data_IF_646078785402
#
_entry.id   IF_646078785402
#
_cell.length_a   1.000
_cell.length_b   1.000
_cell.length_c   1.000
_cell.angle_alpha   90.00
_cell.angle_beta   90.00
_cell.angle_gamma   90.00
#
_symmetry.space_group_name_H-M   'P 1'
#
loop_
_entity.id
_entity.type
_entity.pdbx_description
1 polymer ?
#
# COMPACT_ATOMS: atom_id res chain seq x y z
N UNK A 1 0.44 29.09 -20.40
CA UNK A 1 0.62 27.89 -21.06
C UNK A 1 0.58 26.48 -20.28
N UNK A 2 1.55 26.12 -19.22
CA UNK A 2 1.52 25.04 -18.30
C UNK A 2 0.18 24.47 -17.69
N UNK A 3 -0.37 25.51 -16.74
CA UNK A 3 -1.82 24.59 -15.98
C UNK A 3 -2.16 23.81 -17.40
N UNK A 4 -3.04 23.78 -18.82
CA UNK A 4 -3.58 22.79 -19.22
C UNK A 4 -2.79 22.13 -20.06
N UNK A 5 -1.72 21.60 -20.02
CA UNK A 5 -0.62 20.76 -20.50
C UNK A 5 -0.86 20.00 -18.99
N UNK A 6 -0.26 20.45 -17.56
CA UNK A 6 -0.14 19.88 -16.55
C UNK A 6 -1.76 19.33 -15.95
N UNK A 7 -2.93 19.48 -16.56
CA UNK A 7 -3.77 19.25 -15.89
C UNK A 7 -4.36 17.71 -15.68
N UNK A 8 -3.63 16.58 -16.45
CA UNK A 8 -3.62 14.92 -16.63
C UNK A 8 -2.99 14.95 -15.33
N UNK A 9 -2.01 15.58 -14.72
CA UNK A 9 -0.84 14.84 -13.92
C UNK A 9 -1.49 15.79 -12.36
N UNK A 10 -2.31 16.24 -12.57
CA UNK A 10 -3.17 17.26 -11.09
C UNK A 10 -4.14 16.69 -11.12
N UNK A 11 -4.86 15.94 -11.95
CA UNK A 11 -6.15 14.96 -11.82
C UNK A 11 -5.91 13.88 -11.36
N UNK A 12 -4.41 13.25 -11.94
CA UNK A 12 -3.94 12.12 -11.09
C UNK A 12 -3.70 12.05 -9.75
N UNK A 13 -2.84 13.16 -9.57
CA UNK A 13 -3.13 13.68 -8.12
C UNK A 13 -3.39 14.16 -6.97
N UNK A 14 -4.86 14.57 -7.42
CA UNK A 14 -6.11 14.76 -6.71
C UNK A 14 -6.59 13.06 -6.27
N UNK A 15 -6.61 12.88 -7.39
CA UNK A 15 -7.74 11.48 -7.42
C UNK A 15 -6.85 10.35 -6.17
N UNK A 16 -5.05 10.32 -6.46
CA UNK A 16 -4.89 9.88 -5.31
C UNK A 16 -5.11 9.90 -3.79
N UNK A 17 -4.69 11.22 -3.84
CA UNK A 17 -5.26 12.39 -2.65
C UNK A 17 -6.71 11.89 -1.91
N UNK A 18 -7.69 12.04 -2.98
CA UNK A 18 -9.10 11.98 -2.51
C UNK A 18 -9.05 10.02 -2.12
N UNK A 19 -8.17 9.10 -2.75
CA UNK A 19 -8.34 7.76 -2.31
C UNK A 19 -7.51 7.38 -0.62
N UNK A 20 -6.54 8.45 -0.80
CA UNK A 20 -6.28 8.10 0.45
C UNK A 20 -6.99 8.75 1.52
N UNK A 21 -7.21 10.24 1.40
CA UNK A 21 -8.45 10.52 2.39
C UNK A 21 -9.95 10.09 2.52
N UNK A 22 -10.23 8.94 1.47
CA UNK A 22 -11.37 8.49 1.83
C UNK A 22 -10.78 6.96 2.54
N UNK A 23 -9.70 6.84 2.58
CA UNK A 23 -9.30 5.09 3.27
C UNK A 23 -8.98 5.71 4.46
N UNK A 24 -8.82 7.06 4.97
CA UNK A 24 -8.48 7.19 6.18
C UNK A 24 -9.43 7.27 7.63
N UNK A 25 -8.88 6.51 8.64
CA UNK A 25 -9.58 5.64 8.99
C UNK A 25 -9.36 5.97 11.16
N UNK A 26 -8.19 6.24 10.79
CA UNK A 26 -7.73 6.62 12.75
C UNK A 26 -7.55 8.26 12.81
N UNK A 27 -7.81 9.11 11.81
CA UNK A 27 -7.54 10.51 11.56
C UNK A 27 -9.06 10.86 12.18
N UNK A 28 -9.96 10.22 11.72
CA UNK A 28 -11.63 10.58 11.15
C UNK A 28 -11.91 10.31 12.42
N UNK A 29 -11.52 8.93 13.37
CA UNK A 29 -11.89 8.45 14.52
C UNK A 29 -11.79 9.32 15.36
N UNK A 30 -10.20 9.81 15.49
CA UNK A 30 -9.52 10.50 16.72
C UNK A 30 -10.93 11.87 16.82
N UNK A 31 -11.33 12.44 15.57
CA UNK A 31 -11.66 13.56 15.52
C UNK A 31 -13.00 13.49 15.95
N UNK A 32 -13.58 11.99 15.91
CA UNK A 32 -15.52 11.86 16.07
C UNK A 32 -15.91 12.07 14.83
N UNK A 33 -15.27 12.43 12.96
CA UNK A 33 -15.61 12.77 12.28
C UNK A 33 -16.37 11.61 11.76
N UNK A 34 -17.95 11.63 11.68
CA UNK A 34 -18.63 10.28 10.49
C UNK A 34 -18.37 10.25 9.37
N UNK A 35 -17.74 8.94 9.23
CA UNK A 35 -17.54 9.02 7.75
C UNK A 35 -18.01 7.45 7.27
N UNK A 36 -17.71 6.85 5.72
CA UNK A 36 -18.23 5.56 5.67
C UNK A 36 -17.58 4.66 6.47
N UNK A 37 -15.78 4.73 6.25
CA UNK A 37 -15.38 4.20 6.78
C UNK A 37 -15.04 3.63 7.85
N UNK A 38 -15.17 4.90 8.64
CA UNK A 38 -15.71 4.35 10.25
C UNK A 38 -16.83 4.26 10.09
N UNK A 39 -18.22 4.36 9.78
CA UNK A 39 -19.37 3.99 9.87
C UNK A 39 -19.13 1.97 9.57
N UNK A 40 -18.32 1.58 8.67
CA UNK A 40 -18.27 0.29 8.75
C UNK A 40 -17.68 -0.35 9.91
N UNK A 41 -16.51 -0.04 10.19
CA UNK A 41 -15.95 -0.83 11.30
C UNK A 41 -16.94 -0.67 12.67
N UNK A 42 -18.05 0.78 12.97
CA UNK A 42 -18.32 0.91 14.15
C UNK A 42 -19.49 0.08 13.96
N UNK A 43 -20.45 -0.39 12.91
CA UNK A 43 -21.25 -1.37 12.96
C UNK A 43 -20.79 -2.78 12.66
N UNK A 44 -19.90 -3.14 12.26
CA UNK A 44 -18.76 -4.53 12.16
C UNK A 44 -18.61 -4.80 13.95
N UNK A 45 -17.59 -4.06 14.33
CA UNK A 45 -17.42 -4.23 15.94
C UNK A 45 -17.72 -3.60 16.65
N UNK A 46 -19.14 -2.80 16.96
CA UNK A 46 -19.53 -2.31 17.86
C UNK A 46 -20.57 -2.48 18.25
N UNK A 47 -21.43 -3.00 16.82
CA UNK A 47 -22.91 -3.70 16.79
C UNK A 47 -22.74 -5.30 16.30
N UNK A 48 -21.84 -5.84 16.19
CA UNK A 48 -21.74 -7.27 15.77
C UNK A 48 -22.33 -7.45 14.38
N UNK A 49 -23.04 -7.00 13.13
CA UNK A 49 -23.52 -7.13 11.84
C UNK A 49 -22.78 -6.80 11.38
N UNK A 50 -22.33 -8.03 10.61
CA UNK A 50 -21.36 -8.13 9.45
C UNK A 50 -22.13 -7.66 8.34
N UNK A 51 -23.90 -7.95 8.06
CA UNK A 51 -24.95 -8.17 6.79
C UNK A 51 -24.73 -6.39 6.59
N UNK A 52 -25.23 -5.74 7.83
CA UNK A 52 -25.06 -4.17 7.71
C UNK A 52 -24.06 -3.23 7.32
N UNK A 53 -22.87 -4.05 8.05
CA UNK A 53 -21.50 -3.53 7.77
C UNK A 53 -21.09 -3.74 6.14
N UNK A 54 -20.94 -5.45 5.60
CA UNK A 54 -20.93 -5.41 4.15
C UNK A 54 -22.19 -4.46 3.22
N UNK A 55 -22.94 -3.82 3.74
CA UNK A 55 -24.46 -3.15 2.94
C UNK A 55 -23.55 -1.81 2.98
N UNK A 56 -23.18 -1.08 3.75
CA UNK A 56 -22.55 0.29 3.92
C UNK A 56 -21.01 0.23 2.88
N UNK A 57 -20.29 -1.22 3.29
CA UNK A 57 -19.10 -1.01 2.24
C UNK A 57 -19.13 -1.32 0.84
N UNK A 58 -20.58 -2.03 0.48
CA UNK A 58 -21.35 -2.10 -1.12
C UNK A 58 -21.04 -0.78 -0.97
N UNK A 59 -22.47 0.84 -0.94
CA UNK A 59 -22.46 1.42 -1.20
C UNK A 59 -20.99 2.24 -1.33
N UNK A 60 -19.69 2.04 -0.61
CA UNK A 60 -18.60 2.77 -0.42
C UNK A 60 -17.86 2.63 -1.92
N UNK A 61 -18.21 1.26 -2.00
CA UNK A 61 -17.77 0.46 -3.29
C UNK A 61 -18.42 1.07 -4.51
N UNK A 62 -19.51 1.24 -4.57
CA UNK A 62 -20.14 1.87 -5.76
C UNK A 62 -19.60 3.51 -5.96
N UNK A 63 -19.45 4.06 -5.02
CA UNK A 63 -19.02 5.28 -5.31
C UNK A 63 -17.47 5.57 -5.26
N UNK A 64 -16.81 4.35 -5.46
CA UNK A 64 -14.87 4.69 -5.14
C UNK A 64 -15.09 3.93 -6.55
N UNK A 65 -15.82 3.26 -7.25
CA UNK A 65 -16.37 2.72 -8.74
C UNK A 65 -16.02 3.62 -10.11
N UNK A 66 -17.19 4.68 -9.15
CA UNK A 66 -17.65 5.76 -9.79
C UNK A 66 -16.56 6.86 -10.12
N UNK A 67 -15.94 7.35 -9.12
CA UNK A 67 -14.84 7.48 -9.06
C UNK A 67 -13.41 7.49 -9.74
N UNK A 68 -13.27 6.17 -10.32
CA UNK A 68 -12.35 4.83 -10.81
C UNK A 68 -12.95 5.94 -12.09
N UNK A 69 -13.82 4.92 -12.27
CA UNK A 69 -14.46 5.34 -13.70
C UNK A 69 -13.97 6.89 -15.10
N UNK A 70 -14.75 7.65 -14.05
CA UNK A 70 -14.31 9.56 -14.12
C UNK A 70 -12.98 10.16 -14.16
N UNK A 71 -12.12 9.24 -13.39
CA UNK A 71 -10.70 9.45 -13.40
C UNK A 71 -9.90 8.43 -14.72
N UNK A 72 -10.50 7.43 -15.07
CA UNK A 72 -9.99 6.42 -15.92
C UNK A 72 -10.45 7.42 -17.63
N UNK A 73 -11.67 7.81 -17.78
CA UNK A 73 -12.20 8.92 -18.36
C UNK A 73 -11.56 10.18 -19.10
N UNK A 74 -11.19 10.75 -17.84
CA UNK A 74 -10.47 11.95 -17.96
C UNK A 74 -9.07 11.77 -18.59
N UNK A 75 -8.77 10.60 -18.13
CA UNK A 75 -6.81 10.30 -18.59
C UNK A 75 -6.92 9.66 -20.49
N UNK A 76 -8.46 8.95 -20.82
CA UNK A 76 -8.31 8.24 -21.99
C UNK A 76 -8.21 9.07 -22.53
N UNK A 77 -8.70 10.67 -22.78
CA UNK A 77 -9.19 11.71 -24.07
C UNK A 77 -7.91 12.42 -24.24
N UNK A 78 -6.74 11.83 -23.69
CA UNK A 78 -5.40 12.54 -24.17
C UNK A 78 -3.93 11.96 -24.22
N UNK A 79 -3.56 11.08 -25.18
CA UNK A 79 -2.84 11.05 -25.03
C UNK A 79 -1.71 11.84 -25.90
N UNK A 80 -1.13 12.55 -24.86
CA UNK A 80 0.34 13.12 -24.69
C UNK A 80 1.40 12.61 -25.44
N UNK A 81 1.50 11.92 -26.85
CA UNK A 81 2.66 11.39 -27.33
C UNK A 81 3.94 12.25 -26.99
N UNK A 82 4.43 12.14 -26.33
CA UNK A 82 6.02 12.56 -25.96
C UNK A 82 6.89 11.89 -27.10
N UNK A 83 7.23 12.45 -28.24
CA UNK A 83 7.95 12.35 -29.33
C UNK A 83 8.97 12.20 -29.57
N UNK A 84 9.74 13.42 -28.57
CA UNK A 84 11.01 13.57 -28.18
C UNK A 84 11.65 12.93 -26.77
N UNK A 85 12.72 11.81 -27.17
CA UNK A 85 13.80 11.41 -26.68
C UNK A 85 14.41 12.04 -25.76
N UNK A 86 14.45 13.52 -26.29
CA UNK A 86 15.38 14.19 -25.67
C UNK A 86 15.65 14.86 -24.49
N UNK A 87 15.63 14.57 -23.50
CA UNK A 87 15.68 14.84 -21.74
C UNK A 87 16.71 16.54 -22.05
N UNK A 88 15.49 17.52 -22.61
CA UNK A 88 16.28 18.73 -22.75
C UNK A 88 16.40 19.36 -21.27
N UNK A 89 17.42 19.02 -20.91
CA UNK A 89 17.93 19.52 -19.33
C UNK A 89 17.16 21.31 -19.24
N UNK A 90 16.33 20.67 -17.76
CA UNK A 90 15.45 22.18 -17.54
C UNK A 90 16.56 22.96 -17.07
N UNK A 91 16.42 24.28 -17.74
CA UNK A 91 17.56 25.72 -17.41
C UNK A 91 16.65 26.08 -15.94
N UNK A 92 17.75 25.37 -15.29
CA UNK A 92 17.74 26.30 -13.57
C UNK A 92 17.61 27.83 -13.44
N UNK A 93 16.46 28.18 -13.11
CA UNK A 93 16.08 29.47 -13.36
C UNK A 93 16.39 30.05 -11.52
N UNK A 94 17.21 31.39 -11.61
CA UNK A 94 17.90 32.19 -10.58
C UNK A 94 17.13 32.81 -10.19
N UNK A 95 16.40 32.81 -9.08
CA UNK A 95 15.43 33.78 -8.71
C UNK A 95 16.61 34.44 -7.49
N UNK A 96 15.91 35.23 -7.13
CA UNK A 96 16.11 36.82 -6.62
C UNK A 96 16.43 36.39 -4.83
N UNK A 97 17.08 36.83 -3.87
CA UNK A 97 17.10 36.59 -2.57
C UNK A 97 16.26 36.31 -2.05
N UNK A 98 15.11 37.50 -1.98
CA UNK A 98 13.46 37.30 -1.64
C UNK A 98 12.82 36.11 -1.76
N UNK A 99 12.95 36.33 -3.59
CA UNK A 99 12.21 34.54 -4.12
C UNK A 99 12.80 33.70 -3.46
N UNK A 100 13.88 33.53 -3.43
CA UNK A 100 14.56 32.58 -2.75
C UNK A 100 14.37 31.88 -1.26
N UNK A 101 14.40 32.90 -0.63
CA UNK A 101 13.67 32.81 0.48
C UNK A 101 12.13 32.33 0.95
N UNK A 102 11.51 32.92 0.30
CA UNK A 102 10.12 32.74 -0.03
C UNK A 102 9.52 31.03 -0.74
N UNK A 103 10.25 30.95 -1.23
CA UNK A 103 10.08 29.77 -2.03
C UNK A 103 10.47 28.55 -1.18
N UNK A 104 12.01 28.54 -0.30
CA UNK A 104 12.37 27.92 0.38
C UNK A 104 11.56 27.81 1.93
N UNK A 105 10.51 29.13 2.14
CA UNK A 105 9.50 28.77 3.20
C UNK A 105 8.52 28.11 3.38
N UNK A 106 7.85 28.80 1.82
CA UNK A 106 6.68 27.80 1.23
C UNK A 106 6.83 26.26 1.03
N UNK A 107 7.89 25.96 0.70
CA UNK A 107 8.39 24.63 0.04
C UNK A 107 8.61 23.70 1.79
N UNK A 108 9.41 23.78 2.49
CA UNK A 108 9.71 23.47 4.23
C UNK A 108 8.48 23.79 4.82
N UNK A 109 7.53 24.57 4.71
CA UNK A 109 6.82 24.42 5.66
C UNK A 109 5.56 23.06 6.02
N UNK A 110 4.63 22.93 4.70
CA UNK A 110 4.85 21.28 4.59
C UNK A 110 5.26 20.40 5.38
N UNK A 111 6.54 20.52 5.21
CA UNK A 111 7.36 19.68 5.97
C UNK A 111 7.58 19.55 7.23
N UNK A 112 7.89 21.11 7.74
CA UNK A 112 8.00 20.75 8.91
C UNK A 112 6.63 20.80 10.22
N UNK A 113 5.63 21.40 9.62
CA UNK A 113 4.38 21.40 10.06
C UNK A 113 3.57 19.68 10.26
N UNK A 114 3.83 18.57 8.84
CA UNK A 114 3.58 18.00 8.44
C UNK A 114 4.62 16.42 9.16
N UNK A 115 5.64 17.24 9.38
CA UNK A 115 6.54 15.75 10.07
C UNK A 115 7.28 16.08 11.34
N UNK A 116 8.13 17.56 11.18
CA UNK A 116 9.18 17.84 12.38
C UNK A 116 8.50 17.77 13.50
N UNK A 117 7.43 18.84 13.05
CA UNK A 117 6.48 19.20 14.78
C UNK A 117 5.88 18.18 14.88
N UNK A 118 5.12 17.06 14.66
CA UNK A 118 4.21 16.11 15.07
C UNK A 118 5.27 14.86 15.55
N UNK A 119 6.39 14.91 14.91
CA UNK A 119 7.87 14.04 15.47
C UNK A 119 7.85 14.40 16.84
N UNK A 120 8.41 15.74 16.44
CA UNK A 120 9.09 16.63 17.98
C UNK A 120 7.79 16.27 19.32
N UNK A 121 6.89 16.33 18.92
CA UNK A 121 5.70 16.20 19.64
C UNK A 121 5.30 14.51 20.13
N UNK A 122 5.46 14.11 19.40
CA UNK A 122 5.79 12.78 19.55
C UNK A 122 6.89 12.23 20.61
N UNK A 123 8.15 12.40 20.35
CA UNK A 123 9.14 12.44 20.53
C UNK A 123 9.33 13.28 22.73
N UNK A 124 8.72 13.98 22.70
CA UNK A 124 8.27 15.11 23.70
C UNK A 124 7.48 14.29 25.02
N UNK A 125 6.55 13.79 24.54
CA UNK A 125 5.37 12.75 25.17
C UNK A 125 6.05 11.41 25.40
N UNK A 126 7.13 11.20 24.47
CA UNK A 126 7.89 9.71 25.00
C UNK A 126 8.81 9.63 26.33
N UNK A 127 9.58 10.90 26.10
CA UNK A 127 10.19 11.16 27.19
C UNK A 127 9.53 11.47 28.61
N UNK A 128 7.95 11.68 28.79
CA UNK A 128 7.39 12.62 30.07
C UNK A 128 6.75 11.09 30.43
N UNK A 129 7.44 9.46 29.71
CA UNK A 129 6.54 8.12 29.99
C UNK A 129 7.13 8.17 30.92
N UNK A 130 6.85 8.07 32.41
CA UNK A 130 7.36 7.35 33.65
C UNK A 130 6.68 6.04 33.69
N UNK A 131 6.12 5.50 32.84
CA UNK A 131 5.38 4.15 32.79
C UNK A 131 6.47 3.29 32.79
N UNK A 132 5.70 1.83 33.32
CA UNK A 132 6.16 0.79 33.32
C UNK A 132 6.28 -0.03 31.68
N UNK A 133 6.44 0.69 30.99
CA UNK A 133 6.75 0.00 29.55
C UNK A 133 6.89 -1.66 29.75
N UNK A 134 6.05 -1.99 29.35
CA UNK A 134 5.89 -3.76 28.92
C UNK A 134 6.89 -4.07 27.85
N UNK A 135 8.63 -4.18 27.64
CA UNK A 135 9.28 -3.98 26.97
C UNK A 135 8.70 -5.68 26.49
N UNK A 136 8.71 -6.43 26.82
CA UNK A 136 8.22 -7.59 26.21
C UNK A 136 7.34 -7.85 25.31
N UNK A 137 6.13 -7.31 25.52
CA UNK A 137 5.01 -6.80 24.81
C UNK A 137 5.55 -6.18 23.88
N UNK A 138 6.25 -4.47 23.66
CA UNK A 138 6.38 -4.19 22.72
C UNK A 138 7.44 -4.76 21.76
N UNK A 139 8.50 -5.57 22.06
CA UNK A 139 9.42 -6.42 21.17
C UNK A 139 8.29 -7.61 20.68
N UNK A 140 7.39 -8.03 21.23
CA UNK A 140 6.20 -9.03 20.30
C UNK A 140 5.52 -8.59 19.42
N UNK A 141 5.11 -7.12 19.76
CA UNK A 141 4.68 -6.59 18.69
C UNK A 141 5.76 -5.86 17.71
N UNK A 142 6.75 -5.34 18.40
CA UNK A 142 7.50 -5.34 16.71
C UNK A 142 8.12 -6.57 16.00
N UNK A 143 8.31 -7.66 16.69
CA UNK A 143 8.55 -9.14 15.78
C UNK A 143 7.30 -9.27 14.59
N UNK A 144 6.01 -9.48 15.42
CA UNK A 144 4.71 -9.40 14.60
C UNK A 144 4.76 -8.13 13.45
N UNK A 145 4.51 -7.14 13.71
CA UNK A 145 5.06 -6.50 12.46
C UNK A 145 5.64 -6.55 11.59
N UNK A 146 7.31 -6.85 11.65
CA UNK A 146 8.08 -7.00 11.12
C UNK A 146 7.76 -8.49 10.20
N UNK A 147 7.32 -9.87 11.04
CA UNK A 147 7.07 -10.80 10.65
C UNK A 147 5.89 -10.27 9.13
N UNK A 148 4.83 -10.24 9.65
CA UNK A 148 3.68 -9.75 8.33
C UNK A 148 3.54 -8.78 7.71
N UNK A 149 4.44 -7.48 7.95
CA UNK A 149 4.93 -6.83 7.01
C UNK A 149 6.15 -7.64 5.97
N UNK A 150 6.71 -8.26 6.41
CA UNK A 150 8.06 -9.31 5.17
C UNK A 150 7.09 -10.51 4.77
N UNK A 151 5.92 -11.13 4.89
CA UNK A 151 5.33 -11.91 4.66
C UNK A 151 4.28 -11.28 3.86
N UNK A 152 3.87 -10.66 3.60
CA UNK A 152 2.81 -9.81 2.55
C UNK A 152 3.98 -8.93 1.76
N UNK A 153 5.11 -8.35 2.01
CA UNK A 153 6.16 -7.75 1.12
C UNK A 153 6.01 -9.14 0.28
N UNK A 154 6.87 -10.23 0.36
CA UNK A 154 7.46 -11.62 -0.21
C UNK A 154 6.22 -12.00 -0.90
N UNK A 155 4.81 -11.71 -0.67
CA UNK A 155 3.49 -11.83 -1.41
C UNK A 155 3.33 -11.07 -2.47
N UNK A 156 3.19 -9.90 -2.18
CA UNK A 156 3.43 -9.13 -3.19
C UNK A 156 3.94 -9.10 -4.11
N UNK A 157 5.56 -9.23 -3.97
CA UNK A 157 6.18 -9.40 -4.91
C UNK A 157 6.01 -10.27 -5.88
N UNK A 158 6.25 -11.44 -5.18
CA UNK A 158 5.83 -13.16 -6.41
C UNK A 158 4.41 -13.00 -7.21
N UNK A 159 3.45 -12.39 -6.13
CA UNK A 159 2.34 -12.10 -7.64
C UNK A 159 2.79 -10.59 -8.30
N UNK A 160 3.24 -10.04 -7.84
CA UNK A 160 3.05 -8.57 -8.77
C UNK A 160 4.28 -8.93 -10.32
N UNK A 161 5.22 -9.88 -9.67
CA UNK A 161 6.14 -10.29 -10.71
C UNK A 161 5.81 -11.12 -11.71
N UNK A 162 4.88 -11.95 -11.61
CA UNK A 162 4.06 -13.08 -12.27
C UNK A 162 3.32 -12.47 -13.03
N UNK A 163 2.35 -11.38 -12.84
CA UNK A 163 1.35 -10.67 -13.00
C UNK A 163 2.05 -9.52 -14.40
N UNK A 164 3.25 -9.36 -13.35
CA UNK A 164 3.83 -7.97 -14.16
C UNK A 164 4.61 -8.54 -16.30
N UNK A 165 5.37 -9.84 -15.94
CA UNK A 165 6.18 -10.16 -16.79
C UNK A 165 5.11 -11.18 -17.83
N UNK A 166 3.85 -11.85 -17.56
CA UNK A 166 3.33 -12.13 -18.11
C UNK A 166 2.40 -11.12 -18.85
N UNK A 167 2.30 -10.45 -18.01
CA UNK A 167 0.88 -8.76 -19.30
C UNK A 167 2.11 -8.38 -19.69
N UNK A 168 3.57 -8.43 -19.89
CA UNK A 168 4.10 -7.53 -20.78
C UNK A 168 4.79 -8.16 -21.90
N UNK A 169 5.05 -9.40 -21.75
CA UNK A 169 6.03 -10.78 -22.66
C UNK A 169 5.09 -11.51 -23.38
N UNK A 170 3.92 -11.80 -22.29
CA UNK A 170 2.43 -12.62 -23.18
C UNK A 170 1.36 -12.46 -23.26
N UNK A 171 1.17 -11.19 -22.49
CA UNK A 171 -0.31 -10.61 -22.71
C UNK A 171 -1.31 -10.91 -23.89
N UNK A 172 -2.31 -10.73 -23.43
CA UNK A 172 -3.28 -10.68 -24.58
C UNK A 172 -4.10 -9.67 -24.38
N UNK A 173 -5.07 -8.89 -24.75
CA UNK A 173 -6.24 -8.09 -24.31
C UNK A 173 -6.88 -8.22 -23.31
N UNK A 174 -6.92 -9.61 -22.43
CA UNK A 174 -7.63 -10.29 -21.90
C UNK A 174 -6.73 -10.25 -20.66
N UNK A 175 -5.63 -10.67 -20.83
CA UNK A 175 -4.47 -10.92 -19.46
C UNK A 175 -4.07 -9.37 -19.30
N UNK A 176 -4.30 -8.56 -20.08
CA UNK A 176 -3.49 -7.05 -19.51
C UNK A 176 -5.15 -6.45 -18.81
N UNK A 177 -6.38 -6.71 -19.39
CA UNK A 177 -7.34 -6.41 -18.52
C UNK A 177 -7.26 -6.92 -17.00
N UNK A 178 -6.89 -7.96 -17.20
CA UNK A 178 -6.69 -8.77 -15.26
C UNK A 178 -6.17 -8.35 -14.46
N UNK A 179 -4.98 -7.72 -15.59
CA UNK A 179 -3.59 -7.26 -14.73
C UNK A 179 -4.07 -5.92 -14.32
N UNK A 180 -4.30 -5.01 -15.01
CA UNK A 180 -4.99 -3.44 -14.66
C UNK A 180 -6.00 -3.73 -13.51
N UNK A 181 -7.06 -5.17 -13.28
CA UNK A 181 -7.99 -5.15 -12.51
C UNK A 181 -7.66 -5.33 -11.46
N UNK A 182 -6.28 -6.35 -11.28
CA UNK A 182 -5.43 -6.51 -10.00
C UNK A 182 -4.83 -5.59 -9.43
N UNK A 183 -4.44 -4.32 -9.80
CA UNK A 183 -3.66 -2.99 -9.94
C UNK A 183 -4.51 -2.03 -9.47
N UNK A 184 -5.95 -2.57 -9.46
CA UNK A 184 -6.82 -1.46 -8.80
C UNK A 184 -7.14 -1.10 -7.33
N UNK A 185 -6.74 -2.98 -6.47
CA UNK A 185 -6.86 -3.11 -5.35
C UNK A 185 -6.11 -1.44 -4.16
N UNK A 186 -5.50 -1.01 -4.41
CA UNK A 186 -5.01 0.21 -3.67
C UNK A 186 -5.93 1.61 -3.38
N UNK A 187 -6.91 1.54 -4.59
CA UNK A 187 -7.70 2.55 -4.58
C UNK A 187 -9.40 2.12 -3.58
N UNK A 188 -9.05 0.90 -3.06
CA UNK A 188 -10.14 0.46 -1.85
C UNK A 188 -9.75 1.08 -0.39
N UNK A 189 -10.51 1.24 0.43
CA UNK A 189 -10.49 1.41 1.77
C UNK A 189 -10.02 0.26 2.71
N UNK A 190 -9.64 0.46 3.15
CA UNK A 190 -8.51 -1.30 4.38
C UNK A 190 -10.11 -1.41 4.70
N UNK A 191 -11.00 -1.09 5.60
CA UNK A 191 -12.12 -0.87 5.95
C UNK A 191 -12.51 -2.00 4.87
N UNK A 192 -13.38 -1.61 4.07
CA UNK A 192 -14.30 -2.03 2.87
C UNK A 192 -13.68 -3.65 2.38
N UNK A 193 -12.35 -3.27 2.13
CA UNK A 193 -11.51 -4.80 1.56
C UNK A 193 -11.77 -5.92 2.71
N UNK A 194 -11.41 -5.04 4.16
CA UNK A 194 -11.30 -6.17 5.25
C UNK A 194 -12.81 -7.06 5.25
N UNK A 195 -14.30 -6.05 4.88
CA UNK A 195 -14.91 -7.11 4.84
C UNK A 195 -15.60 -7.67 3.98
N UNK A 196 -14.81 -7.56 3.04
CA UNK A 196 -15.12 -7.86 1.66
C UNK A 196 -14.17 -9.70 1.78
N UNK A 197 -13.29 -9.65 2.41
CA UNK A 197 -12.31 -10.71 2.91
C UNK A 197 -13.02 -11.35 4.07
N UNK A 198 -13.30 -11.21 5.29
CA UNK A 198 -14.07 -11.22 6.16
C UNK A 198 -15.50 -12.42 5.14
N UNK A 199 -16.29 -11.74 4.35
CA UNK A 199 -17.64 -12.53 3.80
C UNK A 199 -16.57 -13.72 3.42
N UNK A 200 -15.89 -13.57 2.32
CA UNK A 200 -15.01 -14.44 1.35
C UNK A 200 -14.13 -15.59 2.60
N UNK A 201 -13.48 -15.56 3.36
CA UNK A 201 -13.26 -16.45 4.38
C UNK A 201 -14.33 -17.07 4.76
N UNK A 202 -15.11 -16.22 5.56
CA UNK A 202 -16.68 -17.29 5.78
C UNK A 202 -17.18 -18.39 4.51
N UNK A 203 -17.18 -17.64 3.31
CA UNK A 203 -17.74 -18.88 2.57
C UNK A 203 -16.71 -19.72 1.95
N UNK A 204 -15.37 -19.84 2.56
CA UNK A 204 -14.32 -20.88 2.41
C UNK A 204 -14.37 -21.09 3.33
N UNK A 205 -14.35 -20.80 4.52
CA UNK A 205 -14.04 -22.17 5.79
C UNK A 205 -15.62 -22.97 6.19
N UNK A 206 -16.63 -22.25 5.27
CA UNK A 206 -17.84 -22.84 5.54
C UNK A 206 -17.32 -23.91 4.38
N UNK A 207 -17.33 -23.69 2.87
CA UNK A 207 -17.53 -24.95 1.92
C UNK A 207 -16.11 -26.01 2.47
N UNK A 208 -14.99 -25.24 3.47
CA UNK A 208 -13.55 -26.50 3.94
C UNK A 208 -14.50 -27.20 5.04
N UNK A 209 -15.35 -27.14 5.57
CA UNK A 209 -15.89 -27.43 6.90
C UNK A 209 -17.36 -28.65 6.14
N UNK A 210 -17.60 -28.05 5.31
CA UNK A 210 -18.74 -28.98 4.54
C UNK A 210 -18.27 -30.59 4.14
N UNK A 211 -17.25 -29.94 3.29
CA UNK A 211 -16.13 -31.43 2.74
C UNK A 211 -15.77 -31.75 3.85
N UNK A 212 -14.71 -31.22 4.61
CA UNK A 212 -13.83 -32.29 5.81
C UNK A 212 -15.24 -33.25 6.83
N UNK A 213 -16.15 -32.67 6.69
CA UNK A 213 -17.54 -33.34 7.35
C UNK A 213 -18.00 -34.95 7.24
N UNK A 214 -17.99 -34.20 5.15
CA UNK A 214 -18.60 -35.25 4.30
C UNK A 214 -17.46 -36.59 4.54
N UNK A 215 -16.34 -36.01 4.66
CA UNK A 215 -14.95 -36.94 3.82
C UNK A 215 -15.18 -37.62 5.10
N UNK A 216 -14.65 -36.68 6.47
CA UNK A 216 -13.69 -37.51 8.12
C UNK A 216 -14.66 -37.23 8.78
N UNK A 217 -15.90 -36.49 9.11
CA UNK A 217 -16.39 -36.82 9.92
C UNK A 217 -16.03 -35.32 11.12
N UNK A 218 -15.17 -34.58 10.71
CA UNK A 218 -14.33 -33.44 11.57
C UNK A 218 -15.16 -32.43 11.12
N UNK A 219 -15.46 -31.68 12.03
CA UNK A 219 -16.08 -30.41 12.29
C UNK A 219 -14.69 -29.08 12.37
N UNK A 220 -14.02 -28.46 11.48
CA UNK A 220 -13.43 -27.48 11.83
C UNK A 220 -13.49 -26.80 11.76
N UNK A 221 -13.23 -25.61 12.99
CA UNK A 221 -13.76 -24.01 12.91
C UNK A 221 -12.98 -23.29 12.42
N UNK A 222 -12.90 -23.32 11.05
CA UNK A 222 -12.10 -22.53 10.07
C UNK A 222 -11.01 -23.04 10.18
N UNK A 223 -10.22 -22.55 8.45
CA UNK A 223 -9.38 -22.65 7.88
C UNK A 223 -8.65 -21.24 7.22
N UNK A 224 -9.49 -20.32 7.16
CA UNK A 224 -8.51 -18.86 6.93
C UNK A 224 -8.73 -17.81 8.05
N UNK A 225 -9.98 -17.59 8.55
CA UNK A 225 -10.73 -17.45 9.40
C UNK A 225 -9.68 -16.87 10.41
N UNK A 226 -9.22 -15.66 10.94
CA UNK A 226 -8.55 -15.70 12.48
C UNK A 226 -7.18 -15.94 11.74
N UNK A 227 -6.68 -15.85 10.62
CA UNK A 227 -5.50 -16.47 10.89
C UNK A 227 -4.37 -15.15 10.33
N UNK A 228 -2.74 -15.31 10.17
CA UNK A 228 -2.25 -14.70 9.48
C UNK A 228 -2.03 -14.45 7.83
N UNK A 229 -2.69 -15.96 7.40
CA UNK A 229 -2.86 -15.68 5.87
C UNK A 229 -3.88 -14.89 5.43
N UNK A 230 -5.04 -14.94 6.29
CA UNK A 230 -6.20 -14.11 5.84
C UNK A 230 -5.07 -12.77 6.32
N UNK A 231 -4.25 -12.01 6.80
CA UNK A 231 -4.15 -10.53 6.87
C UNK A 231 -3.10 -10.62 5.40
N UNK A 232 -2.20 -11.67 5.33
CA UNK A 232 -0.76 -11.66 4.15
C UNK A 232 -1.95 -11.83 2.82
N UNK A 233 -3.53 -12.57 2.88
CA UNK A 233 -3.94 -12.40 1.47
C UNK A 233 -4.78 -10.79 1.45
N UNK A 234 -5.25 -10.11 2.36
CA UNK A 234 -5.70 -9.21 1.98
C UNK A 234 -4.52 -7.84 1.74
N UNK A 235 -3.66 -7.59 2.50
CA UNK A 235 -2.21 -6.84 1.81
C UNK A 235 -1.74 -7.21 0.70
N UNK A 236 -1.91 -8.54 0.41
CA UNK A 236 -1.21 -8.66 -0.86
C UNK A 236 -2.24 -7.68 -1.67
N UNK A 237 -3.60 -8.21 -2.06
CA UNK A 237 -5.03 -7.77 -3.02
C UNK A 237 -5.00 -6.13 -2.71
N UNK A 238 -4.82 -5.69 -1.46
CA UNK A 238 -4.71 -4.62 -1.53
C UNK A 238 -3.16 -3.53 -1.88
N UNK A 239 -2.15 -3.84 -2.18
CA UNK A 239 -0.77 -3.45 -2.17
C UNK A 239 0.30 -4.36 -3.37
N UNK A 240 -0.91 -5.11 -4.17
CA UNK A 240 -0.53 -5.59 -5.47
C UNK A 240 0.08 -4.43 -6.09
N UNK A 241 -1.37 -3.26 -6.45
CA UNK A 241 -1.08 -2.25 -6.90
C UNK A 241 0.71 -1.63 -7.20
N UNK A 242 0.94 -1.76 -6.29
CA UNK A 242 2.42 -1.15 -5.50
C UNK A 242 3.76 -1.55 -6.20
N UNK A 243 3.40 -3.06 -5.51
CA UNK A 243 4.34 -3.92 -6.68
C UNK A 243 4.36 -4.20 -7.73
N UNK A 244 3.39 -4.56 -8.60
CA UNK A 244 2.93 -4.37 -10.01
C UNK A 244 3.37 -3.08 -10.89
N UNK A 245 3.10 -1.72 -10.18
CA UNK A 245 3.34 -0.64 -10.56
C UNK A 245 5.11 -0.41 -11.28
N UNK A 246 5.51 -0.64 -9.66
CA UNK A 246 7.20 -0.66 -10.07
C UNK A 246 7.53 -1.54 -10.73
N UNK A 247 7.55 -2.67 -10.49
CA UNK A 247 7.72 -3.66 -11.94
C UNK A 247 7.45 -3.35 -13.18
N UNK A 248 6.12 -3.16 -13.35
CA UNK A 248 5.80 -2.39 -14.97
C UNK A 248 6.67 -1.42 -15.18
N UNK A 249 7.52 -0.45 -14.46
CA UNK A 249 7.90 0.69 -14.84
C UNK A 249 9.73 0.41 -15.08
N UNK A 250 9.43 -1.01 -14.19
CA UNK A 250 11.22 -1.37 -14.55
C UNK A 250 11.38 -2.08 -16.13
N UNK A 251 10.28 -3.09 -16.40
CA UNK A 251 10.29 -3.62 -17.22
C UNK A 251 9.69 -2.82 -18.83
N UNK A 252 9.49 -1.66 -18.77
CA UNK A 252 9.61 -0.58 -19.80
C UNK A 252 10.71 -0.05 -20.19
N UNK A 253 11.68 0.14 -19.19
CA UNK A 253 12.96 1.08 -19.11
C UNK A 253 13.59 -0.33 -20.13
N UNK A 254 13.63 -1.91 -19.80
CA UNK A 254 14.75 -3.02 -20.52
C UNK A 254 14.17 -2.41 -22.05
N UNK A 255 15.13 -2.18 -23.00
CA UNK A 255 15.36 -2.48 -23.89
C UNK A 255 14.96 -3.81 -24.74
N UNK A 256 13.79 -3.49 -25.81
CA UNK A 256 13.46 -4.69 -25.86
C UNK A 256 14.50 -5.37 -27.27
N UNK A 257 15.33 -4.61 -27.76
CA UNK A 257 15.96 -5.51 -28.48
C UNK A 257 17.46 -6.40 -27.31
N UNK A 258 17.70 -6.34 -26.12
CA UNK A 258 18.43 -7.31 -25.58
C UNK A 258 17.72 -8.55 -25.57
N UNK A 259 16.03 -8.85 -25.55
CA UNK A 259 15.31 -10.08 -25.24
C UNK A 259 15.50 -10.49 -26.63
N UNK A 260 15.12 -9.80 -27.60
CA UNK A 260 15.33 -10.34 -29.23
C UNK A 260 16.58 -11.04 -29.33
N UNK A 261 17.69 -10.33 -28.89
CA UNK A 261 19.01 -10.79 -29.24
C UNK A 261 19.36 -12.45 -27.97
N UNK A 262 18.53 -12.45 -27.32
CA UNK A 262 18.53 -13.78 -26.30
C UNK A 262 17.90 -14.89 -27.36
N UNK A 263 16.62 -13.97 -27.72
CA UNK A 263 15.84 -15.01 -28.42
C UNK A 263 16.47 -15.63 -29.88
N UNK A 264 17.06 -14.58 -30.33
CA UNK A 264 18.00 -15.49 -31.92
C UNK A 264 19.17 -16.17 -31.52
N UNK A 265 19.59 -15.70 -30.24
CA UNK A 265 20.99 -16.53 -29.78
C UNK A 265 19.99 -18.32 -29.08
N UNK A 266 18.88 -18.30 -29.70
CA UNK A 266 18.18 -19.83 -28.67
C UNK A 266 17.78 -20.29 -27.54
N UNK A 267 17.77 -19.08 -26.80
CA UNK A 267 17.09 -18.95 -25.61
C UNK A 267 15.67 -19.01 -25.56
N UNK A 268 14.76 -19.64 -24.66
CA UNK A 268 13.96 -19.91 -24.82
C UNK A 268 13.19 -18.84 -23.30
N UNK A 269 12.15 -18.58 -23.55
CA UNK A 269 11.41 -17.64 -22.47
C UNK A 269 12.08 -17.94 -21.26
N UNK A 270 11.89 -18.77 -20.39
CA UNK A 270 12.03 -18.71 -19.34
C UNK A 270 13.93 -18.75 -18.90
N UNK A 271 14.50 -18.90 -19.63
CA UNK A 271 16.34 -18.67 -19.48
C UNK A 271 16.46 -17.16 -19.78
N UNK A 272 15.70 -16.45 -20.58
CA UNK A 272 15.71 -15.11 -21.17
C UNK A 272 15.02 -14.14 -20.08
N UNK A 273 14.01 -14.61 -19.15
CA UNK A 273 13.56 -14.23 -18.19
C UNK A 273 14.26 -14.43 -17.04
N UNK A 274 15.25 -15.44 -16.36
CA UNK A 274 15.68 -15.40 -14.78
C UNK A 274 16.84 -14.92 -15.67
N UNK A 275 17.78 -14.92 -16.83
CA UNK A 275 19.51 -14.37 -17.32
C UNK A 275 19.41 -13.04 -17.18
N UNK A 276 18.03 -12.38 -17.94
CA UNK A 276 18.08 -11.21 -18.60
C UNK A 276 17.51 -10.35 -18.10
N UNK A 277 15.78 -10.49 -17.61
CA UNK A 277 14.78 -9.63 -17.01
C UNK A 277 14.81 -9.38 -15.69
N UNK A 278 15.04 -10.70 -15.00
CA UNK A 278 15.12 -10.99 -13.59
C UNK A 278 16.14 -10.05 -12.75
N UNK A 279 17.14 -10.36 -13.01
CA UNK A 279 18.57 -9.22 -12.61
C UNK A 279 18.69 -7.68 -13.21
N UNK A 280 17.91 -7.75 -14.72
CA UNK A 280 17.87 -6.48 -14.85
C UNK A 280 16.73 -5.36 -14.05
N UNK A 281 15.51 -6.07 -13.50
CA UNK A 281 14.60 -5.76 -12.46
C UNK A 281 14.92 -5.78 -11.07
N UNK A 282 16.12 -5.80 -10.47
CA UNK A 282 16.45 -6.17 -9.07
C UNK A 282 16.51 -4.58 -8.46
N UNK A 283 16.54 -3.44 -8.87
CA UNK A 283 15.98 -2.31 -8.42
C UNK A 283 14.52 -2.09 -8.37
N UNK A 284 13.63 -2.43 -9.39
CA UNK A 284 12.54 -2.40 -9.27
C UNK A 284 11.88 -3.43 -8.05
N UNK A 285 12.47 -4.60 -7.74
CA UNK A 285 12.14 -5.54 -7.15
C UNK A 285 12.46 -4.68 -6.17
N UNK A 286 13.57 -4.11 -5.29
CA UNK A 286 13.53 -3.70 -4.08
C UNK A 286 12.85 -2.57 -4.35
N UNK A 287 12.47 -1.29 -4.74
CA UNK A 287 12.22 -0.49 -4.56
C UNK A 287 10.22 -0.57 -3.90
N UNK A 288 9.77 -1.63 -5.18
CA UNK A 288 8.51 -2.04 -5.23
C UNK A 288 8.06 -2.65 -3.72
N UNK A 289 9.28 -3.63 -2.97
CA UNK A 289 9.29 -4.27 -2.15
C UNK A 289 9.18 -3.45 -0.55
N UNK A 290 10.23 -2.25 -0.50
CA UNK A 290 10.19 -1.66 0.47
C UNK A 290 9.23 -0.47 0.94
N UNK A 291 8.25 -0.12 -0.35
CA UNK A 291 7.14 0.54 -0.58
C UNK A 291 6.13 -0.05 0.50
N UNK A 292 5.84 -1.51 -0.71
CA UNK A 292 5.28 -2.58 0.29
C UNK A 292 4.87 -2.57 1.14
N UNK A 293 6.16 -2.65 2.07
CA UNK A 293 6.97 -3.41 3.63
C UNK A 293 6.00 -1.90 4.00
N UNK A 294 6.79 -0.71 4.10
CA UNK A 294 6.35 0.57 4.54
C UNK A 294 4.68 0.53 4.39
N UNK A 295 4.46 0.39 3.56
CA UNK A 295 2.69 0.57 3.12
C UNK A 295 1.87 -0.27 4.42
N UNK A 296 2.62 -1.59 4.06
CA UNK A 296 2.10 -2.62 5.29
C UNK A 296 2.19 -2.63 6.40
N UNK A 297 3.24 -2.01 7.00
CA UNK A 297 3.67 -1.40 8.17
C UNK A 297 2.94 -0.67 9.40
N UNK A 298 2.65 0.28 8.56
CA UNK A 298 1.51 1.33 8.47
C UNK A 298 -0.22 1.16 8.65
N UNK A 299 -0.15 0.14 8.19
CA UNK A 299 -1.94 -0.66 7.98
C UNK A 299 -3.00 -0.52 9.23
N UNK A 300 -3.57 -0.13 9.34
CA UNK A 300 -4.57 -0.35 10.79
C UNK A 300 -5.82 -0.67 10.30
N UNK A 301 -6.49 -0.29 9.70
CA UNK A 301 -7.92 -0.75 9.78
C UNK A 301 -8.19 -2.05 9.44
N UNK A 302 -7.12 -2.66 8.06
CA UNK A 302 -7.89 -3.73 7.98
C UNK A 302 -6.86 -5.20 8.83
N UNK A 303 -5.69 -4.48 9.47
CA UNK A 303 -5.41 -5.04 10.68
C UNK A 303 -6.25 -5.93 11.85
N UNK A 304 -6.67 -4.13 12.32
CA UNK A 304 -7.57 -4.32 13.45
C UNK A 304 -9.26 -5.29 13.38
N UNK A 305 -9.41 -5.16 11.90
CA UNK A 305 -10.19 -6.22 11.38
C UNK A 305 -10.22 -7.51 11.15
N UNK A 306 -9.28 -8.05 10.95
CA UNK A 306 -8.67 -8.90 10.19
C UNK A 306 -7.70 -9.89 11.12
N UNK A 307 -6.88 -9.66 11.66
CA UNK A 307 -5.77 -9.73 13.03
C UNK A 307 -6.36 -11.06 14.00
N UNK A 308 -5.73 -11.88 13.88
CA UNK A 308 -5.87 -12.91 14.93
C UNK A 308 -6.01 -12.38 16.09
N UNK A 309 -6.41 -13.39 17.32
CA UNK A 309 -6.63 -13.15 18.55
C UNK A 309 -5.11 -12.73 19.25
N UNK A 310 -5.20 -11.87 20.06
CA UNK A 310 -3.85 -12.03 20.96
C UNK A 310 -2.54 -11.55 19.78
N UNK A 311 -3.07 -11.02 18.52
CA UNK A 311 -1.82 -10.60 17.28
C UNK A 311 -1.89 -8.87 17.68
N UNK A 312 -1.11 -8.54 17.74
CA UNK A 312 -0.63 -6.72 18.09
C UNK A 312 0.24 -6.40 16.86
N UNK A 313 0.27 -5.70 16.22
CA UNK A 313 1.24 -4.65 15.09
C UNK A 313 1.13 -3.49 15.77
N UNK A 314 2.44 -2.64 15.22
CA UNK A 314 2.70 -1.80 15.78
C UNK A 314 1.83 -0.61 15.81
N UNK A 315 0.76 -0.74 14.54
CA UNK A 315 -0.11 0.41 14.22
C UNK A 315 -1.39 -0.27 15.37
N UNK A 316 -1.78 -1.38 15.23
CA UNK A 316 -2.56 -1.64 16.33
C UNK A 316 -2.66 -0.96 17.80
N UNK A 317 -1.44 -1.58 18.03
CA UNK A 317 -0.75 -1.47 19.60
C UNK A 317 -0.54 0.41 19.67
N UNK A 318 -0.31 1.13 18.91
CA UNK A 318 -0.22 2.67 19.22
C UNK A 318 -1.77 3.15 18.97
N UNK A 319 -2.61 1.99 18.11
CA UNK A 319 -4.24 3.02 18.05
C UNK A 319 -4.78 2.73 19.05
N UNK A 320 -4.98 1.62 20.11
CA UNK A 320 -5.32 1.25 21.25
C UNK A 320 -4.91 2.22 22.15
N UNK A 321 -3.78 2.37 22.81
CA UNK A 321 -3.27 3.97 23.39
C UNK A 321 -3.75 5.23 23.02
N UNK A 322 -3.87 5.17 21.57
CA UNK A 322 -4.58 6.66 20.83
C UNK A 322 -6.12 6.96 21.61
N UNK A 323 -7.15 5.99 21.23
CA UNK A 323 -8.28 5.41 21.16
C UNK A 323 -8.43 5.65 23.05
N UNK A 324 -7.49 4.94 23.59
CA UNK A 324 -7.74 5.22 25.29
C UNK A 324 -7.04 6.57 25.73
N UNK A 325 -7.17 7.97 25.24
CA UNK A 325 -6.45 9.11 25.50
C UNK A 325 -5.42 8.81 26.03
N UNK A 326 -4.57 7.97 25.66
CA UNK A 326 -3.30 7.76 26.62
C UNK A 326 -1.98 7.95 25.37
N UNK A 327 -2.34 9.02 24.97
CA UNK A 327 -0.86 9.93 24.14
C UNK A 327 0.40 9.30 24.20
N UNK A 328 0.91 9.58 25.52
CA UNK A 328 1.99 9.16 25.82
C UNK A 328 2.70 8.01 25.71
N UNK A 329 1.73 6.79 26.01
CA UNK A 329 1.82 5.51 25.72
C UNK A 329 2.23 5.17 23.73
N UNK A 330 0.81 5.86 23.53
CA UNK A 330 0.99 5.51 21.84
C UNK A 330 2.12 6.22 21.36
N UNK A 331 3.09 6.88 21.79
CA UNK A 331 4.24 8.00 21.31
C UNK A 331 5.38 6.81 20.69
N UNK A 332 5.64 5.86 21.20
CA UNK A 332 6.76 5.04 21.84
C UNK A 332 6.56 4.11 20.39
N UNK A 333 5.31 3.34 20.36
CA UNK A 333 5.43 2.79 18.71
C UNK A 333 4.84 3.56 17.75
N UNK A 334 4.37 4.53 17.54
CA UNK A 334 4.41 5.38 17.07
C UNK A 334 5.05 6.02 16.18
N UNK A 335 6.42 6.49 16.67
CA UNK A 335 7.89 6.66 16.57
C UNK A 335 8.62 5.55 15.85
N UNK A 336 8.40 4.21 16.31
CA UNK A 336 9.22 3.47 15.56
C UNK A 336 8.65 3.08 14.46
N UNK A 337 6.98 3.32 14.18
CA UNK A 337 6.43 2.85 12.54
C UNK A 337 7.33 4.09 11.90
N UNK A 338 7.57 5.63 12.38
CA UNK A 338 7.84 6.28 11.76
C UNK A 338 9.35 5.62 11.43
N UNK A 339 10.50 5.42 12.66
CA UNK A 339 11.79 4.89 12.45
C UNK A 339 11.94 4.00 11.23
N UNK A 340 10.95 3.19 11.05
CA UNK A 340 10.87 1.92 10.67
C UNK A 340 10.69 2.16 9.24
N UNK A 341 10.02 3.16 8.71
CA UNK A 341 9.23 3.37 7.17
C UNK A 341 10.68 4.37 6.72
N UNK A 342 11.13 5.15 7.70
CA UNK A 342 12.25 6.30 7.09
C UNK A 342 13.47 5.14 6.18
N UNK A 343 13.94 4.08 6.90
CA UNK A 343 14.97 3.39 6.99
C UNK A 343 14.69 2.99 5.18
N UNK A 344 13.64 1.89 4.98
CA UNK A 344 13.70 1.52 3.83
C UNK A 344 14.18 2.68 2.43
N UNK A 345 13.47 3.55 3.17
CA UNK A 345 13.41 4.90 2.18
C UNK A 345 14.49 6.10 2.50
N UNK A 346 15.47 6.06 2.77
CA UNK A 346 16.76 6.46 3.22
C UNK A 346 17.96 5.45 1.94
N UNK A 347 17.56 4.11 2.42
CA UNK A 347 18.38 2.89 1.88
C UNK A 347 17.67 3.07 0.45
N UNK A 348 16.68 3.10 -0.47
CA UNK A 348 16.36 3.67 -1.35
C UNK A 348 16.75 4.88 -2.70
N UNK A 349 16.75 5.89 -1.61
CA UNK A 349 17.08 6.98 -2.23
C UNK A 349 18.35 6.99 -2.57
N UNK A 350 20.00 5.96 -1.84
CA UNK A 350 20.82 5.83 -1.73
C UNK A 350 21.11 5.49 -2.79
N UNK A 351 20.49 4.54 -2.74
CA UNK A 351 20.65 3.04 -4.02
C UNK A 351 20.23 3.89 -5.44
N UNK A 352 19.23 4.35 -5.29
CA UNK A 352 18.86 4.90 -6.85
C UNK A 352 20.11 6.12 -6.90
N UNK A 353 20.58 6.83 -5.98
CA UNK A 353 21.92 7.56 -6.96
C UNK A 353 22.55 6.72 -7.08
N UNK A 354 23.12 5.79 -6.51
CA UNK A 354 24.54 5.12 -7.10
C UNK A 354 24.49 4.45 -8.74
N UNK A 355 23.06 4.00 -8.59
CA UNK A 355 22.99 3.60 -10.07
C UNK A 355 22.77 5.27 -11.07
N UNK A 356 22.76 6.44 -11.20
CA UNK A 356 22.58 7.17 -11.74
C UNK A 356 24.17 7.98 -12.37
N UNK A 357 25.14 7.52 -11.92
CA UNK A 357 26.42 7.48 -12.03
C UNK A 357 26.97 6.39 -12.99
#
# INVERSE_FOLDING_TARGET
MGLPIARPAIIAGLALVCMEVISDFGTVEFFTVETLTLGIFNVWLGMNNLVAASQIALVAFIFIISLLVIELKARSNRKFSDSSQRQTKIERIKLGKLSHLATFFFCSLPVFLGFILPVCLLFSHSLKTNYHQDWAQLLQVVINTITVAGLGTISIIVFSSLTAIIAFYRGNSFINKLSNLASTGYAFPGTMLAIGVLVFAGFVDNFYSIGLNTVIGYSSSGFLSGTILMLVFTYTVRFQAVGYGSLRSGITQIPQNLVDASYIMGKPFNETMRKIVLPLLKTSFIAGGLLAFVDIMKELPMTLLLRPFNFETLATYSYQFAHDELIEQASLPALLIILAGLVPVIFMNKFLREIKV
#
